data_IF_569341883554
#
_entry.id   IF_569341883554
#
_cell.length_a   1.000
_cell.length_b   1.000
_cell.length_c   1.000
_cell.angle_alpha   90.00
_cell.angle_beta   90.00
_cell.angle_gamma   90.00
#
_symmetry.space_group_name_H-M   'P 1'
#
loop_
_entity.id
_entity.type
_entity.pdbx_description
1 polymer ?
#
# COMPACT_ATOMS: atom_id res chain seq x y z
N UNK A 1 4.07 -22.19 29.07
CA UNK A 1 2.84 -22.26 28.22
C UNK A 1 3.49 -20.83 27.40
N UNK A 2 2.98 -20.86 25.58
CA UNK A 2 3.46 -20.15 25.08
C UNK A 2 2.27 -19.09 24.82
N UNK A 3 3.44 -17.81 25.30
CA UNK A 3 3.27 -16.37 25.51
C UNK A 3 2.77 -15.85 23.43
N UNK A 4 1.74 -15.31 23.35
CA UNK A 4 1.66 -14.71 21.84
C UNK A 4 1.92 -13.46 22.13
N UNK A 5 2.67 -12.29 20.74
CA UNK A 5 2.83 -11.12 20.64
C UNK A 5 1.42 -10.07 20.77
N UNK A 6 1.43 -9.35 22.14
CA UNK A 6 0.16 -8.23 21.54
C UNK A 6 0.42 -7.44 20.80
N UNK A 7 -0.43 -6.85 20.47
CA UNK A 7 -1.11 -5.68 19.38
C UNK A 7 -0.36 -4.61 19.98
N UNK A 8 0.67 -4.24 19.21
CA UNK A 8 1.18 -2.55 19.78
C UNK A 8 0.30 -1.20 19.35
N UNK A 9 0.22 -1.66 18.20
CA UNK A 9 -0.58 -0.52 17.45
C UNK A 9 -1.26 -0.97 16.38
N UNK A 10 -2.42 -0.30 15.93
CA UNK A 10 -3.75 -0.65 15.01
C UNK A 10 -3.40 0.61 14.24
N UNK A 11 -3.36 0.36 12.57
CA UNK A 11 -3.31 1.84 11.72
C UNK A 11 -4.03 1.95 11.03
N UNK A 12 -5.10 2.59 10.87
CA UNK A 12 -6.50 3.19 10.11
C UNK A 12 -5.75 3.38 8.78
N UNK A 13 -5.94 2.92 7.56
CA UNK A 13 -5.68 3.07 6.40
C UNK A 13 -6.25 4.74 5.89
N UNK A 14 -5.10 5.07 4.88
CA UNK A 14 -5.61 6.50 4.30
C UNK A 14 -5.67 6.27 3.23
N UNK A 15 -6.86 7.30 2.32
CA UNK A 15 -7.14 7.06 1.13
C UNK A 15 -6.53 7.96 -0.08
N UNK A 16 -5.89 7.41 -0.83
CA UNK A 16 -4.73 8.13 -1.76
C UNK A 16 -4.96 7.57 -3.06
N UNK A 17 -4.61 8.95 -3.68
CA UNK A 17 -5.12 8.41 -5.35
C UNK A 17 -3.65 8.49 -6.08
N UNK A 18 -3.20 6.79 -6.50
CA UNK A 18 -1.86 6.77 -7.66
C UNK A 18 -2.54 6.34 -8.89
N UNK A 19 -0.96 6.14 -9.34
CA UNK A 19 -1.10 6.33 -10.95
C UNK A 19 -2.21 6.97 -11.63
N UNK A 20 -2.71 6.11 -12.50
CA UNK A 20 -3.36 6.80 -13.38
C UNK A 20 -4.96 6.73 -12.94
N UNK A 21 -5.02 7.29 -11.66
CA UNK A 21 -6.63 7.49 -10.86
C UNK A 21 -7.25 6.70 -10.26
N UNK A 22 -6.21 5.26 -9.60
CA UNK A 22 -6.45 4.38 -8.64
C UNK A 22 -6.97 4.82 -7.65
N UNK A 23 -7.86 4.99 -6.66
CA UNK A 23 -7.93 4.88 -5.26
C UNK A 23 -7.94 3.46 -4.69
N UNK A 24 -6.43 3.65 -3.78
CA UNK A 24 -6.12 3.01 -2.50
C UNK A 24 -6.47 3.24 -1.25
N UNK A 25 -6.36 2.54 -0.43
CA UNK A 25 -5.87 2.69 1.30
C UNK A 25 -4.75 2.31 0.96
N UNK A 26 -3.60 3.20 1.87
CA UNK A 26 -2.33 3.21 2.52
C UNK A 26 -2.13 3.09 3.91
N UNK A 27 -1.78 1.52 4.15
CA UNK A 27 -1.72 1.54 5.74
C UNK A 27 -0.08 2.36 6.03
N UNK A 28 0.84 2.21 5.75
CA UNK A 28 2.01 2.87 5.49
C UNK A 28 2.96 2.62 4.47
N UNK A 29 3.54 3.96 4.46
CA UNK A 29 4.38 3.99 3.45
C UNK A 29 6.22 4.52 3.47
N UNK A 30 6.74 5.11 2.78
CA UNK A 30 8.13 5.10 2.79
C UNK A 30 8.30 6.61 3.97
N UNK A 31 9.15 6.39 4.90
CA UNK A 31 9.24 7.51 5.58
C UNK A 31 10.60 7.50 5.93
N UNK A 32 11.75 8.58 6.46
CA UNK A 32 12.54 8.73 7.16
C UNK A 32 13.41 7.07 8.30
N UNK A 33 12.30 7.26 8.92
CA UNK A 33 12.16 6.55 9.87
C UNK A 33 12.07 5.05 10.38
N UNK A 34 11.40 4.90 9.13
CA UNK A 34 11.48 2.85 8.52
C UNK A 34 10.55 2.15 9.73
N UNK A 35 10.04 2.80 10.64
CA UNK A 35 9.48 1.65 11.88
C UNK A 35 9.09 0.16 11.18
N UNK A 36 8.90 0.12 10.12
CA UNK A 36 8.68 -1.43 9.43
C UNK A 36 9.33 -2.22 8.59
N UNK A 37 11.13 -1.73 8.66
CA UNK A 37 11.80 -2.27 8.37
C UNK A 37 11.24 -3.91 8.64
N UNK A 38 11.66 -4.78 7.43
CA UNK A 38 11.83 -4.74 6.17
C UNK A 38 10.96 -3.95 4.91
N UNK A 39 9.49 -3.56 5.38
CA UNK A 39 8.82 -3.34 4.18
C UNK A 39 8.88 -2.02 4.09
N UNK A 40 8.32 -1.35 2.68
CA UNK A 40 8.55 0.18 2.64
C UNK A 40 7.34 0.39 2.39
N UNK A 41 6.28 0.23 2.11
CA UNK A 41 4.75 0.12 1.53
C UNK A 41 3.59 -0.91 1.50
N UNK A 42 2.79 -0.42 1.94
CA UNK A 42 1.85 -1.48 1.94
C UNK A 42 0.39 -0.97 1.80
N UNK A 43 -0.27 -1.25 0.40
CA UNK A 43 -0.88 -0.38 -0.57
C UNK A 43 -2.21 -1.56 -0.63
N UNK A 44 -4.01 -1.12 -0.07
CA UNK A 44 -4.70 -2.20 -0.80
C UNK A 44 -5.41 -1.61 -1.56
N UNK A 45 -5.82 -2.14 -2.94
CA UNK A 45 -6.67 -1.64 -3.78
C UNK A 45 -7.86 -2.62 -4.44
N UNK A 46 -8.79 -2.67 -4.49
CA UNK A 46 -10.35 -3.44 -5.56
C UNK A 46 -10.89 -2.44 -6.31
N UNK A 47 -10.62 -2.57 -7.93
CA UNK A 47 -11.95 -2.59 -8.71
C UNK A 47 -13.27 -3.05 -8.38
N UNK A 48 -14.02 -2.26 -8.14
CA UNK A 48 -15.11 -2.51 -8.25
C UNK A 48 -16.16 -2.51 -9.80
N UNK A 49 -16.68 -3.54 -9.94
CA UNK A 49 -16.93 -3.55 -11.67
C UNK A 49 -18.30 -2.38 -11.60
N UNK A 50 -18.25 -1.16 -12.06
CA UNK A 50 -17.80 -0.96 -13.66
C UNK A 50 -16.64 -0.18 -14.07
N UNK A 51 -16.32 -0.55 -15.41
CA UNK A 51 -15.06 0.60 -15.36
C UNK A 51 -14.90 1.35 -15.16
N UNK A 52 -13.97 1.82 -14.63
CA UNK A 52 -13.40 3.02 -13.94
C UNK A 52 -12.85 3.63 -14.52
N UNK A 53 -13.27 4.62 -16.17
CA UNK A 53 -12.25 5.33 -17.20
C UNK A 53 -11.78 4.64 -17.58
N UNK A 54 -10.95 5.60 -19.49
CA UNK A 54 -10.50 5.03 -20.21
C UNK A 54 -8.96 4.62 -20.18
N UNK A 55 -8.38 4.72 -18.76
CA UNK A 55 -7.33 4.67 -18.42
C UNK A 55 -7.13 4.96 -16.83
N UNK A 56 -7.55 3.85 -16.01
CA UNK A 56 -6.82 3.68 -14.86
C UNK A 56 -6.51 2.15 -14.55
N UNK A 57 -5.48 2.78 -13.88
CA UNK A 57 -4.65 1.67 -13.09
C UNK A 57 -3.06 1.81 -12.95
N UNK A 58 -1.60 1.22 -13.01
CA UNK A 58 -0.59 1.78 -12.58
C UNK A 58 0.57 1.55 -14.31
N UNK A 59 0.19 2.68 -14.72
CA UNK A 59 1.06 2.54 -16.42
C UNK A 59 2.28 2.18 -15.78
N UNK A 60 3.13 1.87 -16.77
CA UNK A 60 4.93 1.41 -16.84
C UNK A 60 5.36 2.47 -16.18
N UNK A 61 5.96 1.75 -14.83
CA UNK A 61 7.02 3.04 -14.29
C UNK A 61 8.26 2.43 -13.45
N UNK A 62 9.25 2.57 -13.56
CA UNK A 62 10.29 2.13 -12.87
C UNK A 62 10.67 1.74 -11.65
N UNK A 63 11.08 0.89 -11.30
CA UNK A 63 11.68 -0.05 -9.57
C UNK A 63 12.79 -0.36 -9.53
N UNK A 64 13.98 -0.02 -8.36
CA UNK A 64 15.29 -0.01 -8.30
C UNK A 64 15.55 -0.64 -6.98
N UNK A 65 16.36 -1.69 -6.53
CA UNK A 65 16.75 -2.04 -5.35
C UNK A 65 15.55 -2.73 -4.24
N UNK A 66 14.65 -2.97 -4.71
CA UNK A 66 13.19 -3.06 -3.81
C UNK A 66 12.53 -4.82 -4.59
N UNK A 67 11.63 -5.06 -3.83
CA UNK A 67 10.92 -6.11 -4.24
C UNK A 67 9.21 -5.31 -4.00
N UNK A 68 8.46 -6.17 -5.33
CA UNK A 68 7.11 -5.43 -5.26
C UNK A 68 6.47 -7.34 -5.10
N UNK A 69 5.35 -6.87 -3.96
CA UNK A 69 4.40 -8.05 -4.20
C UNK A 69 3.24 -8.13 -4.33
#
# INVERSE_FOLDING_TARGET
MKEYRKIDEIIEPQYVIEGAGVLLQRSFGPKVSNLFDPFLLFDHFAFNDPLEGPIRGFPTHPHRGIETV
#
